data_IF_503121203563
#
_entry.id   IF_503121203563
#
_cell.length_a   1.000
_cell.length_b   1.000
_cell.length_c   1.000
_cell.angle_alpha   90.00
_cell.angle_beta   90.00
_cell.angle_gamma   90.00
#
_symmetry.space_group_name_H-M   'P 1'
#
loop_
_entity.id
_entity.type
_entity.pdbx_description
1 polymer ?
#
# COMPACT_ATOMS: atom_id res chain seq x y z
N UNK A 1 10.29 -53.06 27.25
CA UNK A 1 10.10 -53.00 25.88
C UNK A 1 10.16 -51.69 25.24
N UNK A 2 8.92 -51.50 25.35
CA UNK A 2 7.82 -50.48 25.38
C UNK A 2 8.40 -48.81 25.15
N UNK A 3 9.18 -48.84 26.14
CA UNK A 3 9.64 -47.10 26.50
C UNK A 3 10.81 -47.38 25.55
N UNK A 4 11.32 -48.05 24.72
CA UNK A 4 12.47 -48.26 23.60
C UNK A 4 11.44 -48.21 22.45
N UNK A 5 10.58 -48.87 22.07
CA UNK A 5 9.50 -48.67 20.75
C UNK A 5 9.13 -47.47 21.07
N UNK A 6 8.59 -46.64 22.00
CA UNK A 6 7.61 -45.77 22.06
C UNK A 6 8.67 -44.24 21.66
N UNK A 7 9.75 -44.31 21.81
CA UNK A 7 11.14 -43.56 21.40
C UNK A 7 11.83 -43.52 20.52
N UNK A 8 11.84 -44.94 19.77
CA UNK A 8 12.35 -45.19 18.56
C UNK A 8 10.93 -44.57 17.39
N UNK A 9 9.79 -45.06 17.93
CA UNK A 9 8.56 -44.35 16.81
C UNK A 9 8.27 -42.71 16.73
N UNK A 10 8.71 -41.75 18.28
CA UNK A 10 9.02 -40.59 18.07
C UNK A 10 10.55 -40.43 17.50
N UNK A 11 11.28 -40.74 17.26
CA UNK A 11 12.62 -40.26 16.90
C UNK A 11 12.24 -40.23 14.90
N UNK A 12 11.65 -41.70 14.54
CA UNK A 12 11.56 -42.00 13.24
C UNK A 12 10.05 -41.13 12.72
N UNK A 13 9.27 -39.90 13.40
CA UNK A 13 8.06 -39.64 12.97
C UNK A 13 9.00 -38.08 12.56
N UNK A 14 10.01 -37.59 14.26
CA UNK A 14 10.46 -36.28 14.00
C UNK A 14 11.41 -36.74 12.37
N UNK A 15 12.33 -37.59 12.27
CA UNK A 15 13.10 -37.66 11.38
C UNK A 15 12.51 -37.51 9.91
N UNK A 16 10.74 -38.14 9.29
CA UNK A 16 9.98 -38.19 8.73
C UNK A 16 9.40 -36.71 8.32
N UNK A 17 9.39 -36.07 9.79
CA UNK A 17 8.69 -34.52 9.60
C UNK A 17 9.68 -33.65 9.11
N UNK A 18 10.80 -33.45 9.86
CA UNK A 18 12.22 -32.74 8.98
C UNK A 18 12.19 -32.83 7.74
N UNK A 19 12.26 -34.31 7.07
CA UNK A 19 12.50 -34.18 5.29
C UNK A 19 11.31 -34.06 4.83
N UNK A 20 9.81 -34.32 5.03
CA UNK A 20 9.06 -33.17 4.99
C UNK A 20 9.42 -31.70 4.62
N UNK A 21 9.72 -31.31 5.83
CA UNK A 21 10.26 -29.45 5.79
C UNK A 21 11.36 -29.06 4.70
N UNK A 22 12.11 -30.28 4.81
CA UNK A 22 12.95 -29.84 3.66
C UNK A 22 12.69 -29.95 2.20
N UNK A 23 11.74 -30.82 1.77
CA UNK A 23 11.04 -30.97 0.78
C UNK A 23 10.13 -29.97 0.72
N UNK A 24 9.51 -29.58 1.42
CA UNK A 24 8.67 -27.97 1.34
C UNK A 24 9.49 -27.21 0.96
N UNK A 25 10.48 -26.53 1.67
CA UNK A 25 11.75 -25.81 1.88
C UNK A 25 11.66 -25.65 0.12
N UNK A 26 12.65 -26.54 0.05
CA UNK A 26 12.56 -26.81 -1.20
C UNK A 26 11.76 -26.33 -2.94
N UNK A 27 10.87 -27.09 -2.39
CA UNK A 27 9.62 -26.73 -3.10
C UNK A 27 9.38 -25.50 -3.33
N UNK A 28 9.03 -24.62 -2.20
CA UNK A 28 8.64 -23.50 -1.71
C UNK A 28 9.27 -22.48 -2.17
N UNK A 29 10.54 -22.72 -1.69
CA UNK A 29 11.59 -21.80 -2.75
C UNK A 29 11.87 -21.69 -4.21
N UNK A 30 11.64 -22.62 -4.81
CA UNK A 30 11.81 -22.33 -6.04
C UNK A 30 10.11 -22.05 -6.57
N UNK A 31 9.14 -21.73 -6.08
CA UNK A 31 8.28 -21.11 -6.38
C UNK A 31 8.01 -19.62 -5.73
N UNK A 32 8.04 -19.44 -4.91
CA UNK A 32 8.20 -18.32 -4.08
C UNK A 32 9.43 -17.87 -4.13
N UNK A 33 11.06 -18.14 -4.29
CA UNK A 33 11.75 -17.78 -3.76
C UNK A 33 12.36 -17.23 -2.59
N UNK A 34 13.94 -17.40 -2.74
CA UNK A 34 14.47 -17.44 -1.26
C UNK A 34 14.73 -15.90 0.11
N UNK A 35 13.82 -16.35 1.25
CA UNK A 35 13.43 -15.28 1.94
C UNK A 35 14.89 -14.85 2.40
N UNK A 36 15.03 -12.84 2.29
CA UNK A 36 15.82 -12.18 1.97
C UNK A 36 15.27 -11.57 3.18
N UNK A 37 16.83 -10.76 3.89
CA UNK A 37 16.16 -9.84 5.41
C UNK A 37 15.46 -10.27 6.31
N UNK A 38 16.10 -9.97 7.62
CA UNK A 38 15.73 -10.23 8.70
C UNK A 38 14.66 -10.00 9.10
N UNK A 39 13.81 -8.54 8.87
CA UNK A 39 12.65 -9.12 9.08
C UNK A 39 11.32 -9.58 8.57
N UNK A 40 11.71 -10.68 7.40
CA UNK A 40 11.24 -11.31 6.92
C UNK A 40 11.59 -12.68 7.16
N UNK A 41 12.86 -13.28 7.75
CA UNK A 41 12.88 -14.43 8.61
C UNK A 41 12.41 -14.22 9.49
N UNK A 42 12.25 -13.42 10.63
CA UNK A 42 11.41 -13.42 11.47
C UNK A 42 9.65 -13.56 11.77
N UNK A 43 9.59 -12.68 10.60
CA UNK A 43 8.05 -13.27 10.19
C UNK A 43 7.54 -14.85 9.69
N UNK A 44 8.61 -14.89 9.17
CA UNK A 44 8.58 -16.45 8.71
C UNK A 44 8.89 -17.68 9.48
N UNK A 45 9.63 -17.16 10.75
CA UNK A 45 9.37 -18.17 11.70
C UNK A 45 8.53 -18.27 12.17
N UNK A 46 7.33 -16.80 12.47
CA UNK A 46 6.61 -16.83 13.45
C UNK A 46 5.38 -17.93 12.89
N UNK A 47 5.34 -17.47 11.59
CA UNK A 47 4.46 -18.06 10.82
C UNK A 47 4.76 -19.88 11.02
N UNK A 48 6.00 -20.20 10.33
CA UNK A 48 6.27 -21.55 10.36
C UNK A 48 5.62 -22.00 12.21
N UNK A 49 6.27 -21.14 13.13
CA UNK A 49 6.03 -21.73 14.59
C UNK A 49 3.96 -22.14 14.90
N UNK A 50 3.82 -21.24 14.59
CA UNK A 50 2.40 -21.06 14.25
C UNK A 50 1.96 -22.22 13.58
N UNK A 51 1.97 -22.98 12.35
CA UNK A 51 1.55 -24.16 11.58
C UNK A 51 1.85 -25.25 12.21
N UNK A 52 2.97 -25.18 12.70
CA UNK A 52 3.73 -26.54 13.17
C UNK A 52 3.03 -26.50 14.39
N UNK A 53 2.64 -25.54 15.56
CA UNK A 53 2.23 -26.09 16.85
C UNK A 53 0.58 -26.18 16.35
N UNK A 54 -0.15 -25.71 15.34
CA UNK A 54 -1.42 -26.23 15.12
C UNK A 54 -1.64 -27.46 13.80
N UNK A 55 -0.38 -28.20 14.04
CA UNK A 55 -0.39 -28.85 13.65
C UNK A 55 -0.55 -30.51 14.57
N UNK A 56 0.27 -30.00 15.51
CA UNK A 56 -0.07 -31.23 16.45
C UNK A 56 -1.69 -31.28 16.92
N UNK A 57 -2.31 -30.46 17.13
CA UNK A 57 -4.15 -30.89 17.42
C UNK A 57 -4.59 -31.53 15.98
N UNK A 58 -4.16 -31.80 14.85
CA UNK A 58 -4.78 -31.84 14.28
C UNK A 58 -5.66 -33.72 14.32
N UNK A 59 -4.63 -34.52 15.02
CA UNK A 59 -5.25 -35.92 14.48
C UNK A 59 -6.10 -35.71 15.80
N UNK A 60 -6.11 -34.96 16.95
CA UNK A 60 -7.06 -34.70 18.10
C UNK A 60 -8.69 -33.96 17.38
N UNK A 61 -8.30 -33.22 16.29
CA UNK A 61 -9.36 -32.49 15.50
C UNK A 61 -10.26 -33.26 14.58
N UNK A 62 -9.61 -34.16 13.96
CA UNK A 62 -9.92 -35.06 12.81
C UNK A 62 -10.39 -36.52 13.32
N UNK A 63 -10.54 -36.70 15.11
CA UNK A 63 -10.89 -37.69 15.36
C UNK A 63 -10.44 -39.04 15.26
N UNK A 64 -9.01 -38.68 14.65
CA UNK A 64 -8.23 -39.95 14.07
C UNK A 64 -7.52 -40.30 15.54
N UNK A 65 -8.25 -41.34 16.64
CA UNK A 65 -7.30 -42.69 17.33
C UNK A 65 -7.57 -43.79 17.42
N UNK A 66 -6.87 -44.66 16.97
CA UNK A 66 -5.61 -44.64 17.16
C UNK A 66 -5.03 -44.61 15.41
N UNK A 67 -4.08 -44.10 14.83
CA UNK A 67 -3.65 -44.22 13.74
C UNK A 67 -2.37 -44.70 13.71
N UNK A 68 -2.14 -45.84 12.73
CA UNK A 68 -1.04 -47.03 12.88
C UNK A 68 0.02 -46.01 12.33
N UNK A 69 0.95 -46.53 12.91
CA UNK A 69 2.69 -45.96 12.69
C UNK A 69 3.05 -45.12 11.12
N UNK A 70 2.55 -46.18 10.34
CA UNK A 70 2.30 -45.29 8.88
C UNK A 70 1.54 -44.47 8.45
N UNK A 71 0.52 -44.35 9.20
CA UNK A 71 -0.64 -43.22 9.02
C UNK A 71 0.04 -41.79 10.20
N UNK A 72 0.44 -42.08 11.36
CA UNK A 72 1.41 -41.26 11.85
C UNK A 72 2.10 -40.63 11.13
N UNK A 73 3.15 -41.60 10.94
CA UNK A 73 4.28 -40.87 9.59
C UNK A 73 4.01 -40.15 8.58
N UNK A 74 2.81 -40.58 7.51
CA UNK A 74 2.65 -39.70 6.46
C UNK A 74 1.80 -38.40 6.75
N UNK A 75 1.12 -38.49 7.74
CA UNK A 75 0.48 -37.20 8.42
C UNK A 75 1.29 -36.10 8.76
N UNK A 76 2.41 -36.60 9.12
CA UNK A 76 2.96 -35.40 10.30
C UNK A 76 4.59 -35.32 8.82
N UNK A 77 5.21 -36.37 7.82
CA UNK A 77 5.48 -35.53 7.13
C UNK A 77 4.42 -34.77 5.72
N UNK A 78 3.44 -34.85 5.84
CA UNK A 78 2.55 -33.97 5.24
C UNK A 78 2.73 -32.72 5.74
N UNK A 79 2.34 -32.45 7.20
CA UNK A 79 2.43 -31.71 7.96
C UNK A 79 3.28 -30.57 7.84
N UNK A 80 4.89 -31.12 7.81
CA UNK A 80 6.25 -30.94 7.34
C UNK A 80 6.22 -29.74 6.58
N UNK A 81 5.72 -30.76 5.41
CA UNK A 81 5.86 -29.75 4.19
C UNK A 81 4.99 -28.76 4.35
N UNK A 82 3.25 -29.02 4.42
CA UNK A 82 2.76 -27.92 4.34
C UNK A 82 3.28 -26.60 5.50
N UNK A 83 3.72 -27.14 6.81
CA UNK A 83 4.09 -25.62 7.20
C UNK A 83 4.71 -24.83 6.78
N UNK A 84 6.01 -25.61 6.18
CA UNK A 84 6.64 -24.84 5.24
C UNK A 84 6.39 -23.93 3.77
N UNK A 85 5.50 -24.68 3.08
CA UNK A 85 4.97 -24.34 2.46
C UNK A 85 3.62 -22.73 2.71
N UNK A 86 2.99 -23.59 3.73
CA UNK A 86 1.79 -22.30 3.92
C UNK A 86 2.64 -21.34 4.25
N UNK A 87 3.71 -21.24 5.49
CA UNK A 87 4.56 -20.04 5.56
C UNK A 87 4.94 -19.12 4.68
N UNK A 88 5.63 -19.50 3.43
CA UNK A 88 6.23 -19.11 2.73
C UNK A 88 4.99 -18.33 1.65
N UNK A 89 3.97 -18.90 1.28
CA UNK A 89 2.67 -18.50 0.31
C UNK A 89 1.75 -17.41 0.86
N UNK A 90 1.86 -17.34 2.34
CA UNK A 90 1.58 -16.24 3.03
C UNK A 90 2.38 -14.97 3.14
N UNK A 91 3.66 -15.81 3.19
CA UNK A 91 4.73 -14.30 2.85
C UNK A 91 4.73 -13.55 1.78
N UNK A 92 4.62 -14.24 0.61
CA UNK A 92 4.13 -14.25 -0.82
C UNK A 92 3.14 -13.30 -0.98
N UNK A 93 1.94 -13.55 -0.36
CA UNK A 93 1.15 -12.92 -0.77
C UNK A 93 0.72 -11.39 0.30
N UNK A 94 1.54 -11.40 1.54
CA UNK A 94 2.05 -10.38 2.28
C UNK A 94 2.82 -8.92 1.20
N UNK A 95 3.97 -9.71 0.18
CA UNK A 95 4.67 -9.19 -0.40
C UNK A 95 3.63 -8.97 -1.96
N UNK A 96 2.95 -9.48 -2.23
CA UNK A 96 2.04 -9.22 -3.26
C UNK A 96 0.79 -7.98 -2.83
N UNK A 97 -0.03 -8.33 -1.39
CA UNK A 97 -0.28 -6.88 -1.15
C UNK A 97 0.49 -5.83 -0.60
N UNK A 98 1.35 -5.93 -0.86
CA UNK A 98 2.00 -4.54 -0.61
C UNK A 98 2.56 -3.68 -1.55
N UNK A 99 2.79 -4.55 -2.90
CA UNK A 99 3.29 -4.53 -4.29
C UNK A 99 2.14 -3.50 -4.87
N UNK A 100 0.96 -4.18 -4.60
CA UNK A 100 -0.55 -3.67 -5.24
C UNK A 100 -0.97 -2.70 -4.53
N UNK A 101 -0.59 -2.51 -3.10
CA UNK A 101 -0.85 -1.16 -2.28
C UNK A 101 0.09 0.12 -2.48
N UNK A 102 1.03 -0.72 -2.75
CA UNK A 102 1.89 0.92 -3.43
C UNK A 102 1.55 1.03 -5.05
N UNK A 103 1.55 -0.05 -5.46
CA UNK A 103 0.75 0.17 -7.34
C UNK A 103 -0.44 1.35 -6.91
N UNK A 104 -1.45 1.18 -6.30
CA UNK A 104 -2.60 1.90 -5.95
C UNK A 104 -2.42 2.91 -5.54
N UNK A 105 -1.16 3.36 -4.57
CA UNK A 105 -0.79 4.63 -3.79
C UNK A 105 0.19 5.14 -4.54
N UNK A 106 0.24 5.46 -5.88
CA UNK A 106 1.18 6.51 -6.49
C UNK A 106 0.74 6.19 -7.79
N UNK A 107 -0.03 7.41 -9.00
CA UNK A 107 -0.50 8.30 -9.75
C UNK A 107 0.08 9.57 -8.91
N UNK A 108 1.44 9.84 -8.66
CA UNK A 108 1.32 11.49 -8.02
C UNK A 108 0.58 12.19 -9.61
N UNK A 109 -0.58 12.44 -8.99
CA UNK A 109 -1.07 13.54 -9.51
C UNK A 109 -0.61 15.02 -9.64
N UNK A 110 0.03 14.93 -11.28
CA UNK A 110 0.96 16.27 -11.52
C UNK A 110 0.44 17.35 -11.33
N UNK A 111 1.71 17.92 -10.10
CA UNK A 111 1.74 18.86 -9.18
C UNK A 111 2.31 20.13 -10.17
N UNK A 112 1.74 21.38 -10.17
CA UNK A 112 2.58 22.76 -10.76
C UNK A 112 2.91 23.50 -9.53
N UNK A 113 3.94 23.71 -9.59
CA UNK A 113 4.27 25.32 -8.63
C UNK A 113 3.73 26.14 -9.12
N UNK A 114 2.93 26.35 -8.10
CA UNK A 114 2.52 27.89 -8.69
C UNK A 114 2.79 28.88 -7.47
N UNK A 115 2.45 30.64 -8.09
CA UNK A 115 3.09 31.56 -7.49
C UNK A 115 1.98 31.80 -6.74
N UNK A 116 1.62 31.52 -5.32
CA UNK A 116 -0.21 31.28 -5.37
C UNK A 116 -0.21 32.75 -5.15
N UNK A 117 0.79 33.58 -4.20
CA UNK A 117 0.37 34.89 -4.24
C UNK A 117 0.02 36.00 -5.11
N UNK A 118 0.74 35.50 -6.29
CA UNK A 118 -0.24 36.21 -7.90
C UNK A 118 -1.07 36.03 -7.86
N UNK A 119 -1.66 34.27 -8.10
CA UNK A 119 -3.05 33.85 -7.87
C UNK A 119 -4.22 34.34 -7.01
N UNK A 120 -3.61 35.05 -5.82
CA UNK A 120 -5.05 35.35 -4.59
C UNK A 120 -4.91 37.11 -5.16
N UNK A 121 -3.91 37.59 -5.43
CA UNK A 121 -4.08 38.65 -5.69
C UNK A 121 -4.33 38.87 -6.95
N UNK A 122 -4.56 38.43 -8.10
CA UNK A 122 -5.45 38.32 -9.30
C UNK A 122 -7.15 37.85 -9.03
N UNK A 123 -7.16 37.19 -7.99
CA UNK A 123 -8.70 36.31 -7.83
C UNK A 123 -9.60 37.59 -6.93
N UNK A 124 -8.41 38.55 -6.02
CA UNK A 124 -8.85 39.77 -5.43
C UNK A 124 -9.13 40.82 -6.06
N UNK A 125 -8.54 41.43 -6.97
CA UNK A 125 -8.50 42.11 -8.06
C UNK A 125 -9.75 42.07 -9.17
N UNK A 126 -10.43 40.54 -8.65
CA UNK A 126 -11.33 40.20 -9.92
C UNK A 126 -12.95 40.00 -9.07
N UNK A 127 -12.50 40.84 -7.44
CA UNK A 127 -13.66 41.22 -6.62
C UNK A 127 -13.85 39.77 -6.04
N UNK A 128 -13.27 38.89 -5.99
CA UNK A 128 -13.46 37.12 -4.90
C UNK A 128 -12.88 37.45 -3.88
N UNK A 129 -14.50 37.21 -2.97
CA UNK A 129 -14.14 37.31 -1.56
C UNK A 129 -13.07 36.52 -1.29
N UNK A 130 -12.73 36.64 0.33
CA UNK A 130 -11.71 35.83 1.25
C UNK A 130 -12.60 34.00 1.61
N UNK A 131 -13.96 33.94 1.24
CA UNK A 131 -14.42 32.53 1.64
C UNK A 131 -13.79 32.29 0.13
N UNK A 132 -14.24 32.91 -1.05
CA UNK A 132 -14.48 32.72 -2.73
C UNK A 132 -13.11 31.91 -2.95
N UNK A 133 -11.67 32.60 -2.30
CA UNK A 133 -10.31 32.39 -2.52
C UNK A 133 -9.81 31.27 -1.62
N UNK A 134 -10.39 30.98 -0.43
CA UNK A 134 -10.49 29.86 0.46
C UNK A 134 -11.01 28.90 0.03
N UNK A 135 -11.98 28.78 -0.58
CA UNK A 135 -12.67 27.36 -1.71
C UNK A 135 -12.03 27.39 -2.61
N UNK A 136 -11.72 28.02 -3.32
CA UNK A 136 -10.74 27.95 -4.81
C UNK A 136 -9.32 26.86 -4.04
N UNK A 137 -8.32 27.59 -2.97
CA UNK A 137 -7.52 26.96 -2.43
C UNK A 137 -7.61 25.17 -1.48
N UNK A 138 -8.88 25.21 -0.92
CA UNK A 138 -8.98 23.93 -0.25
C UNK A 138 -9.12 22.85 -1.45
N UNK A 139 -10.12 23.40 -2.61
CA UNK A 139 -10.06 21.96 -3.53
C UNK A 139 -9.03 22.04 -4.16
N UNK A 140 -8.22 22.71 -4.48
CA UNK A 140 -6.87 22.39 -4.97
C UNK A 140 -5.94 21.99 -4.49
N UNK A 141 -5.55 22.32 -2.93
CA UNK A 141 -4.79 21.44 -2.20
C UNK A 141 -5.36 20.50 -1.53
N UNK A 142 -6.80 20.03 -1.30
CA UNK A 142 -7.49 18.95 -0.84
C UNK A 142 -7.49 18.77 0.59
N UNK A 143 -7.10 20.44 1.21
CA UNK A 143 -7.14 20.52 2.50
C UNK A 143 -7.33 22.06 2.56
N UNK A 144 -8.78 22.03 3.70
CA UNK A 144 -8.89 23.64 4.18
C UNK A 144 -7.90 24.21 4.97
N UNK A 145 -7.50 23.08 5.70
CA UNK A 145 -6.68 23.63 6.86
C UNK A 145 -5.62 24.18 6.33
N UNK A 146 -4.61 23.20 4.97
CA UNK A 146 -3.66 24.02 4.04
C UNK A 146 -4.19 25.21 3.37
N UNK A 147 -5.22 25.65 2.77
CA UNK A 147 -5.97 26.90 2.36
C UNK A 147 -5.71 27.72 3.09
N UNK A 148 -6.29 27.58 4.44
CA UNK A 148 -6.38 28.99 5.74
C UNK A 148 -5.15 29.25 6.11
N UNK A 149 -4.04 28.40 6.17
CA UNK A 149 -2.61 28.81 6.39
C UNK A 149 -1.80 29.59 5.63
N UNK A 150 -2.08 29.04 4.12
CA UNK A 150 -1.63 30.14 3.14
C UNK A 150 -2.24 31.08 3.13
N UNK A 151 -3.46 31.02 3.39
CA UNK A 151 -3.89 32.90 3.19
C UNK A 151 -3.66 33.82 4.21
N UNK A 152 -3.48 33.12 5.56
CA UNK A 152 -2.85 33.91 6.47
C UNK A 152 -1.71 34.27 6.62
N UNK A 153 -0.58 33.34 5.42
CA UNK A 153 0.79 33.50 5.29
C UNK A 153 1.32 34.40 4.20
N UNK A 154 0.27 34.47 2.88
CA UNK A 154 -0.04 35.42 2.20
C UNK A 154 -0.57 36.99 2.82
N UNK A 155 -1.68 37.08 3.36
CA UNK A 155 -1.64 38.22 4.23
C UNK A 155 -0.72 38.94 4.77
N UNK A 156 0.36 38.38 6.05
CA UNK A 156 1.61 38.34 6.55
C UNK A 156 2.48 38.43 5.91
N UNK A 157 2.48 38.60 4.17
CA UNK A 157 4.03 38.70 3.52
C UNK A 157 5.04 37.77 3.71
N UNK A 158 4.63 36.41 4.40
CA UNK A 158 5.36 35.58 4.81
C UNK A 158 5.68 34.40 3.48
N UNK A 159 5.36 34.28 2.67
CA UNK A 159 4.87 33.53 1.86
C UNK A 159 5.95 33.75 -0.18
N UNK A 160 7.16 33.28 0.74
CA UNK A 160 8.64 33.86 -0.18
C UNK A 160 8.39 32.44 -1.70
N UNK A 161 7.42 31.66 -1.53
CA UNK A 161 7.54 30.25 -2.21
C UNK A 161 6.85 29.27 -3.03
N UNK A 162 6.80 29.10 -3.66
CA UNK A 162 5.77 28.63 -4.97
C UNK A 162 5.19 27.39 -4.55
N UNK A 163 3.81 27.13 -4.36
CA UNK A 163 3.22 26.21 -3.76
C UNK A 163 2.73 25.25 -4.73
N UNK A 164 2.87 23.75 -4.39
CA UNK A 164 2.37 22.30 -5.59
C UNK A 164 1.31 22.67 -4.98
N UNK A 165 0.66 22.84 -6.47
CA UNK A 165 -1.45 22.67 -6.78
C UNK A 165 -1.36 21.73 -8.14
N UNK A 166 -2.66 20.77 -7.80
CA UNK A 166 -2.54 20.04 -8.53
C UNK A 166 -3.55 20.98 -9.41
N UNK A 167 -3.29 20.79 -11.15
CA UNK A 167 -3.87 21.42 -12.05
C UNK A 167 -5.16 21.33 -12.20
N UNK A 168 -5.64 19.95 -12.18
CA UNK A 168 -6.88 19.39 -12.28
C UNK A 168 -7.65 19.79 -11.14
N UNK A 169 -7.47 19.78 -10.23
CA UNK A 169 -8.45 20.24 -9.20
C UNK A 169 -8.46 21.48 -9.14
N UNK A 170 -7.37 22.42 -9.51
CA UNK A 170 -8.14 24.03 -9.57
C UNK A 170 -8.44 24.23 -10.65
N UNK A 171 -8.32 23.82 -12.03
CA UNK A 171 -9.65 23.43 -12.73
C UNK A 171 -10.95 22.98 -12.67
N UNK A 172 -11.22 22.24 -11.80
CA UNK A 172 -12.48 21.80 -11.27
C UNK A 172 -13.35 22.62 -10.38
N UNK A 173 -12.25 23.27 -9.34
CA UNK A 173 -12.42 24.96 -8.23
C UNK A 173 -12.63 25.58 -9.29
N UNK A 174 -12.12 26.28 -10.06
CA UNK A 174 -12.72 27.34 -10.93
C UNK A 174 -14.16 27.41 -11.79
N UNK A 175 -14.29 26.00 -11.77
CA UNK A 175 -15.79 25.98 -13.24
C UNK A 175 -16.65 25.97 -12.21
N UNK A 176 -16.62 25.24 -10.71
CA UNK A 176 -17.65 25.73 -9.24
C UNK A 176 -18.00 27.13 -8.68
N UNK A 177 -16.99 27.92 -9.53
CA UNK A 177 -17.01 29.53 -8.93
C UNK A 177 -17.33 30.75 -10.16
N UNK A 178 -18.00 29.99 -11.27
CA UNK A 178 -18.44 30.81 -12.36
C UNK A 178 -17.53 31.32 -13.19
N UNK A 179 -16.62 31.00 -13.55
CA UNK A 179 -15.10 31.55 -14.08
C UNK A 179 -15.44 30.99 -15.78
N UNK A 180 -15.75 31.33 -16.44
CA UNK A 180 -15.99 31.24 -17.90
C UNK A 180 -14.51 30.09 -18.56
N UNK A 181 -14.45 29.62 -19.87
CA UNK A 181 -13.94 28.29 -20.07
C UNK A 181 -12.42 28.92 -20.58
N UNK A 182 -12.38 30.77 -21.15
CA UNK A 182 -11.23 31.11 -21.72
C UNK A 182 -10.27 31.46 -20.55
N UNK A 183 -11.12 32.10 -19.52
CA UNK A 183 -10.60 32.46 -17.90
C UNK A 183 -9.89 31.65 -17.33
N UNK A 184 -10.06 30.30 -17.12
CA UNK A 184 -9.57 28.82 -16.37
C UNK A 184 -8.58 28.91 -17.69
N UNK A 185 -8.88 28.82 -18.82
CA UNK A 185 -7.24 28.27 -19.78
C UNK A 185 -6.27 29.41 -19.30
N UNK A 186 -6.62 30.72 -19.37
CA UNK A 186 -5.62 31.92 -18.81
C UNK A 186 -4.84 31.65 -17.72
N UNK A 187 -5.86 31.47 -17.00
CA UNK A 187 -5.05 31.32 -15.98
C UNK A 187 -4.32 29.69 -15.45
N UNK A 188 -4.81 28.72 -16.02
CA UNK A 188 -3.75 27.46 -16.17
C UNK A 188 -2.83 27.41 -16.70
N UNK A 189 -2.16 28.39 -17.96
CA UNK A 189 -1.23 29.09 -18.67
C UNK A 189 -0.48 30.20 -17.57
N UNK A 190 -1.05 30.88 -17.60
CA UNK A 190 -0.54 32.67 -16.81
C UNK A 190 0.12 31.59 -15.28
N UNK A 191 -0.66 30.90 -14.65
CA UNK A 191 -0.21 31.27 -13.13
C UNK A 191 0.55 29.64 -12.90
N UNK A 192 0.13 28.53 -13.58
CA UNK A 192 0.61 27.47 -13.39
C UNK A 192 1.70 26.85 -14.53
N UNK A 193 2.07 27.81 -15.63
CA UNK A 193 3.17 28.02 -16.54
C UNK A 193 2.87 26.49 -17.46
N UNK A 194 1.75 26.27 -17.84
CA UNK A 194 1.26 25.28 -18.52
C UNK A 194 1.20 25.82 -20.28
N UNK A 195 1.77 24.61 -21.16
CA UNK A 195 1.86 25.10 -22.08
C UNK A 195 0.06 25.29 -23.04
N UNK A 196 -0.46 26.08 -23.85
CA UNK A 196 -2.28 25.99 -23.79
C UNK A 196 -2.74 24.73 -24.48
N UNK A 197 -1.86 23.65 -25.21
CA UNK A 197 -2.61 22.44 -25.53
C UNK A 197 -2.40 21.64 -24.05
N UNK A 198 -1.58 21.69 -23.37
CA UNK A 198 -1.54 20.83 -21.77
C UNK A 198 -2.85 22.02 -21.10
N UNK A 199 -3.03 22.97 -20.94
CA UNK A 199 -4.06 23.43 -20.17
C UNK A 199 -5.92 23.54 -20.89
N UNK A 200 -5.61 23.14 -22.31
CA UNK A 200 -6.78 22.89 -22.65
C UNK A 200 -6.81 20.83 -22.64
N UNK A 201 -6.16 20.38 -22.46
CA UNK A 201 -6.23 18.64 -22.28
C UNK A 201 -6.84 18.53 -20.79
N UNK A 202 -5.96 19.34 -19.69
CA UNK A 202 -6.68 19.73 -18.24
C UNK A 202 -8.23 19.99 -18.45
N UNK A 203 -8.33 21.01 -18.19
CA UNK A 203 -9.82 21.52 -18.70
C UNK A 203 -10.67 20.35 -19.50
N UNK A 204 -10.64 19.54 -20.65
CA UNK A 204 -11.55 18.69 -21.13
C UNK A 204 -11.50 17.91 -20.28
N UNK A 205 -10.64 17.22 -19.46
CA UNK A 205 -10.54 16.27 -18.53
C UNK A 205 -10.70 16.46 -16.69
N UNK A 206 -11.17 18.08 -16.04
CA UNK A 206 -11.28 17.96 -15.36
C UNK A 206 -13.01 18.41 -15.23
N UNK A 207 -13.89 17.21 -15.53
CA UNK A 207 -15.80 17.38 -15.74
C UNK A 207 -15.37 16.22 -14.78
#
# INVERSE_FOLDING_TARGET
>A
MDFLITFLNQVVVLFLMLIGMFVGDSVAGSIFGNIKGRVRQFLYLLLFVIFLVFGNYIPSLIGIYPLGLLNSILLFSIWGFLSVFLSRFLLFLIDLSIYFGKKLRTKKQPQAIVAIEKLIRYLQDRGMGAEGIKFILSVSLGSEKKAEDIQNRVKNGKLNKGIAIDPYRLSSAFRQSDFDANEILEILVKFLGLTPEKAVRIWRRST
#
